data_IF_011873623488
#
_entry.id   IF_011873623488
#
_cell.length_a   1.000
_cell.length_b   1.000
_cell.length_c   1.000
_cell.angle_alpha   90.00
_cell.angle_beta   90.00
_cell.angle_gamma   90.00
#
_symmetry.space_group_name_H-M   'P 1'
#
loop_
_entity.id
_entity.type
_entity.pdbx_description
1 polymer ?
#
# COMPACT_ATOMS: atom_id res chain seq x y z
N UNK A 1 16.67 -6.91 4.10
CA UNK A 1 17.35 -5.96 3.06
C UNK A 1 18.27 -5.94 2.47
N UNK A 2 18.25 -5.42 0.91
CA UNK A 2 19.59 -5.91 0.87
C UNK A 2 21.01 -5.02 0.76
N UNK A 3 20.43 -3.45 0.14
CA UNK A 3 21.23 -2.56 0.54
C UNK A 3 20.61 -1.45 0.84
N UNK A 4 21.10 -0.27 2.06
CA UNK A 4 20.33 0.38 2.51
C UNK A 4 21.67 1.18 2.67
N UNK A 5 22.32 2.77 2.30
CA UNK A 5 23.35 3.14 2.54
C UNK A 5 22.95 5.01 2.21
N UNK A 6 23.30 5.71 2.86
CA UNK A 6 23.50 7.47 2.67
C UNK A 6 24.81 7.76 1.64
N UNK A 7 23.90 8.67 0.25
CA UNK A 7 24.46 9.13 -0.75
C UNK A 7 24.00 9.90 -0.87
N UNK A 8 25.15 10.94 -1.42
CA UNK A 8 25.05 12.33 -1.96
C UNK A 8 23.87 12.92 -3.10
N UNK A 9 23.57 11.50 -4.12
CA UNK A 9 22.62 11.87 -5.05
C UNK A 9 22.12 10.33 -5.12
N UNK A 10 20.49 10.31 -6.05
CA UNK A 10 20.37 9.07 -7.03
C UNK A 10 20.62 9.05 -8.40
N UNK A 11 21.82 8.91 -8.40
CA UNK A 11 21.88 8.47 -9.94
C UNK A 11 22.34 6.98 -10.82
N UNK A 12 22.31 6.43 -11.72
CA UNK A 12 22.02 5.29 -11.88
C UNK A 12 23.50 4.67 -11.44
N UNK A 13 24.77 5.13 -11.81
CA UNK A 13 25.83 4.78 -10.95
C UNK A 13 26.06 4.90 -9.55
N UNK A 14 25.49 5.38 -9.09
CA UNK A 14 25.81 5.61 -6.88
C UNK A 14 24.74 3.95 -6.54
N UNK A 15 23.78 4.12 -7.59
CA UNK A 15 22.81 2.59 -7.25
C UNK A 15 23.76 1.57 -7.97
N UNK A 16 24.00 1.82 -9.07
CA UNK A 16 24.97 0.06 -9.80
C UNK A 16 26.29 -0.05 -8.78
N UNK A 17 27.08 1.01 -8.68
CA UNK A 17 28.09 0.66 -8.02
C UNK A 17 28.16 -0.11 -6.20
N UNK A 18 27.00 0.57 -5.41
CA UNK A 18 26.70 -0.05 -4.68
C UNK A 18 25.74 -1.38 -4.51
N UNK A 19 24.99 -1.63 -5.49
CA UNK A 19 24.28 -2.99 -5.70
C UNK A 19 24.79 -3.91 -6.34
N UNK A 20 25.40 -3.53 -7.23
CA UNK A 20 26.52 -4.86 -8.23
C UNK A 20 27.40 -6.05 -7.31
N UNK A 21 28.01 -4.89 -6.75
CA UNK A 21 28.78 -6.22 -5.89
C UNK A 21 27.82 -6.77 -4.29
N UNK A 22 27.04 -6.51 -4.05
CA UNK A 22 26.13 -6.88 -3.06
C UNK A 22 25.40 -8.44 -3.89
N UNK A 23 25.05 -8.44 -5.22
CA UNK A 23 24.59 -8.91 -5.72
C UNK A 23 25.31 -10.26 -5.79
N UNK A 24 26.66 -10.00 -6.51
CA UNK A 24 27.56 -11.13 -6.54
C UNK A 24 28.07 -11.84 -5.51
N UNK A 25 28.18 -11.06 -4.27
CA UNK A 25 28.36 -11.79 -3.43
C UNK A 25 27.34 -12.75 -2.38
N UNK A 26 26.34 -12.53 -3.10
CA UNK A 26 25.04 -13.25 -2.59
C UNK A 26 24.94 -14.53 -3.59
N UNK A 27 25.42 -14.38 -4.97
CA UNK A 27 25.14 -15.17 -5.74
C UNK A 27 24.03 -14.96 -6.64
N UNK A 28 23.48 -14.07 -6.94
CA UNK A 28 21.58 -14.01 -6.95
C UNK A 28 21.56 -12.89 -8.38
N UNK A 29 21.06 -13.50 -9.50
CA UNK A 29 21.09 -13.12 -10.87
C UNK A 29 19.27 -12.65 -10.45
N UNK A 30 19.20 -11.23 -10.99
CA UNK A 30 17.99 -10.04 -10.72
C UNK A 30 17.18 -10.40 -12.72
N UNK A 31 16.01 -11.19 -12.38
CA UNK A 31 15.25 -11.33 -13.70
C UNK A 31 14.29 -9.76 -13.84
N UNK A 32 14.11 -9.30 -12.49
CA UNK A 32 12.76 -8.39 -12.69
C UNK A 32 12.71 -7.36 -11.16
N UNK A 33 12.93 -6.44 -11.84
CA UNK A 33 12.92 -5.32 -11.13
C UNK A 33 11.69 -4.44 -11.14
N UNK A 34 10.80 -4.28 -9.67
CA UNK A 34 9.97 -3.19 -10.04
C UNK A 34 10.73 -2.07 -8.64
N UNK A 35 10.10 -0.90 -9.79
CA UNK A 35 10.09 0.47 -8.43
C UNK A 35 9.37 1.46 -9.24
N UNK A 36 9.30 2.70 -8.26
CA UNK A 36 8.51 4.20 -8.46
C UNK A 36 8.94 4.61 -9.83
N UNK A 37 9.98 3.99 -10.86
CA UNK A 37 10.23 4.73 -12.20
C UNK A 37 10.70 5.90 -12.19
N UNK A 38 11.74 6.14 -11.06
CA UNK A 38 13.33 6.61 -11.43
C UNK A 38 13.60 6.45 -11.99
N UNK A 39 14.42 7.36 -13.30
CA UNK A 39 14.94 7.10 -14.65
C UNK A 39 16.12 6.32 -14.01
N UNK A 40 16.56 6.57 -12.85
CA UNK A 40 18.51 5.99 -12.53
C UNK A 40 17.69 4.80 -12.22
N UNK A 41 16.48 4.00 -12.00
CA UNK A 41 16.34 3.19 -11.60
C UNK A 41 15.82 2.19 -12.52
N UNK A 42 14.79 2.49 -13.82
CA UNK A 42 15.02 1.72 -14.88
C UNK A 42 16.12 1.48 -15.67
N UNK A 43 16.59 2.77 -15.10
CA UNK A 43 18.60 2.58 -16.56
C UNK A 43 19.64 1.35 -15.26
N UNK A 44 19.07 1.21 -13.98
CA UNK A 44 19.33 0.43 -13.27
C UNK A 44 18.93 -1.06 -13.60
N UNK A 45 18.08 -1.05 -13.75
CA UNK A 45 17.28 -2.70 -14.16
C UNK A 45 18.11 -3.09 -15.74
N UNK A 46 17.72 -2.03 -16.64
CA UNK A 46 17.28 -2.60 -17.92
C UNK A 46 18.92 -2.54 -18.81
N UNK A 47 19.49 -1.68 -17.94
CA UNK A 47 21.10 -1.01 -18.72
C UNK A 47 22.32 -1.81 -17.41
N UNK A 48 22.17 -1.95 -16.10
CA UNK A 48 23.14 -1.76 -15.02
C UNK A 48 22.28 -3.85 -14.80
N UNK A 49 21.85 -3.70 -14.35
CA UNK A 49 21.03 -5.32 -14.30
C UNK A 49 20.55 -6.37 -15.57
N UNK A 50 20.41 -5.75 -16.15
CA UNK A 50 20.19 -6.41 -17.82
C UNK A 50 18.82 -7.53 -17.32
N UNK A 51 18.12 -6.88 -16.29
CA UNK A 51 16.37 -7.18 -16.48
C UNK A 51 15.52 -6.63 -17.02
N UNK A 52 14.34 -6.99 -16.97
CA UNK A 52 13.13 -6.55 -17.23
C UNK A 52 12.71 -5.40 -16.12
N UNK A 53 12.00 -4.66 -16.65
CA UNK A 53 11.55 -3.18 -15.56
C UNK A 53 10.23 -3.13 -15.56
N UNK A 54 9.46 -3.55 -14.36
CA UNK A 54 7.85 -3.14 -14.17
C UNK A 54 7.31 -2.12 -13.69
N UNK A 55 6.50 -0.82 -13.65
CA UNK A 55 6.29 -0.44 -13.21
C UNK A 55 5.73 -0.52 -11.78
N UNK A 56 5.39 0.16 -10.45
CA UNK A 56 4.76 -0.22 -9.34
C UNK A 56 3.51 0.22 -9.28
N UNK A 57 2.38 -0.32 -9.14
CA UNK A 57 1.15 0.28 -9.39
C UNK A 57 0.57 1.42 -8.54
N UNK A 58 1.43 1.10 -7.25
CA UNK A 58 1.48 2.07 -5.60
C UNK A 58 1.26 3.79 -6.31
N UNK A 59 2.21 3.95 -7.18
CA UNK A 59 2.49 5.31 -7.82
C UNK A 59 1.35 5.86 -8.31
N UNK A 60 1.06 5.32 -9.61
CA UNK A 60 -0.04 5.28 -10.56
C UNK A 60 -1.08 5.73 -9.75
N UNK A 61 -1.58 4.76 -8.65
CA UNK A 61 -2.82 5.33 -7.82
C UNK A 61 -2.36 6.40 -7.16
N UNK A 62 -1.55 6.38 -6.61
CA UNK A 62 -1.38 7.73 -5.82
C UNK A 62 -0.82 8.81 -6.27
N UNK A 63 -0.82 9.12 -7.49
CA UNK A 63 -1.02 10.11 -8.48
C UNK A 63 -2.81 10.80 -8.48
N UNK A 64 -3.23 9.43 -8.47
CA UNK A 64 -5.27 9.56 -9.08
C UNK A 64 -5.07 10.28 -8.10
N UNK A 65 -4.73 9.82 -6.68
CA UNK A 65 -5.55 9.75 -5.21
C UNK A 65 -4.96 11.24 -5.12
N UNK A 66 -3.72 11.83 -5.60
CA UNK A 66 -3.90 12.98 -5.12
C UNK A 66 -4.51 14.27 -5.73
N UNK A 67 -4.45 13.76 -7.15
CA UNK A 67 -5.56 14.94 -8.32
C UNK A 67 -6.76 14.68 -8.11
N UNK A 68 -7.49 13.30 -7.87
CA UNK A 68 -8.90 13.23 -8.34
C UNK A 68 -9.55 13.04 -6.36
N UNK A 69 -8.78 12.14 -5.83
CA UNK A 69 -8.98 11.65 -4.21
C UNK A 69 -8.87 12.72 -2.98
N UNK A 70 -7.90 13.35 -3.59
CA UNK A 70 -8.18 15.11 -2.49
C UNK A 70 -8.97 16.22 -3.04
N UNK A 71 -9.68 16.13 -4.15
CA UNK A 71 -10.44 17.38 -4.36
C UNK A 71 -11.78 16.75 -4.00
N UNK A 72 -12.23 15.39 -4.24
CA UNK A 72 -13.56 14.83 -4.14
C UNK A 72 -14.10 15.07 -2.31
N UNK A 73 -12.72 14.82 -1.96
CA UNK A 73 -12.41 14.87 0.15
C UNK A 73 -12.54 15.89 0.68
N UNK A 74 -12.00 17.01 -0.10
CA UNK A 74 -12.19 18.50 -0.15
C UNK A 74 -13.85 18.80 -0.07
N UNK A 75 -14.18 18.32 -1.06
CA UNK A 75 -15.68 18.99 -2.21
C UNK A 75 -16.39 17.94 -0.39
N UNK A 76 -16.67 16.87 -0.01
CA UNK A 76 -17.19 16.07 0.82
C UNK A 76 -16.72 16.83 2.05
N UNK A 77 -16.02 17.03 2.73
CA UNK A 77 -15.41 17.80 4.16
C UNK A 77 -15.94 19.27 3.61
N UNK A 78 -16.47 20.05 2.70
CA UNK A 78 -17.02 21.45 2.84
C UNK A 78 -18.64 20.99 2.33
N UNK A 79 -19.11 20.20 1.98
CA UNK A 79 -20.66 19.89 1.69
C UNK A 79 -21.02 19.00 3.36
N UNK A 80 -20.43 18.40 4.20
CA UNK A 80 -20.47 18.13 5.57
C UNK A 80 -20.55 19.47 6.21
N UNK A 81 -19.51 20.08 6.58
CA UNK A 81 -19.87 21.41 7.40
C UNK A 81 -20.92 21.96 7.32
N UNK A 82 -21.13 22.29 5.95
CA UNK A 82 -22.32 23.24 5.38
C UNK A 82 -23.55 22.33 5.91
N UNK A 83 -23.67 21.16 5.83
CA UNK A 83 -25.47 20.61 6.23
C UNK A 83 -24.69 21.09 7.96
N UNK A 84 -23.69 20.57 8.66
CA UNK A 84 -23.68 20.83 9.81
C UNK A 84 -24.22 22.15 10.74
N UNK A 85 -23.46 23.28 9.56
CA UNK A 85 -24.05 24.18 9.91
C UNK A 85 -25.70 24.71 9.27
N UNK A 86 -25.73 24.66 8.82
CA UNK A 86 -27.34 24.62 8.33
C UNK A 86 -28.12 23.74 9.44
N UNK A 87 -27.92 22.70 10.60
CA UNK A 87 -28.66 21.96 11.14
C UNK A 87 -28.44 22.51 12.31
N UNK A 88 -27.02 23.38 13.08
CA UNK A 88 -27.61 23.73 13.88
C UNK A 88 -27.83 25.18 13.61
N UNK A 89 -28.38 25.91 12.39
CA UNK A 89 -29.03 27.34 12.78
C UNK A 89 -30.13 27.22 12.77
N UNK A 90 -30.71 26.01 12.44
CA UNK A 90 -31.96 25.47 12.32
C UNK A 90 -32.50 25.38 13.75
N UNK A 91 -31.85 24.30 14.16
CA UNK A 91 -32.06 24.04 16.05
C UNK A 91 -32.01 25.41 16.75
N UNK A 92 -30.80 26.51 16.24
CA UNK A 92 -30.86 27.79 16.77
C UNK A 92 -32.20 28.57 17.13
N UNK A 93 -32.83 28.77 15.57
CA UNK A 93 -33.79 29.60 15.09
C UNK A 93 -35.04 28.95 16.23
N UNK A 94 -34.95 27.34 16.39
CA UNK A 94 -36.24 26.97 16.49
C UNK A 94 -36.52 26.91 18.21
N UNK A 95 -34.98 27.09 18.93
CA UNK A 95 -34.81 27.27 20.01
C UNK A 95 -35.11 28.59 20.98
N UNK A 96 -34.96 29.77 19.82
CA UNK A 96 -35.10 30.82 20.22
C UNK A 96 -37.00 31.39 20.06
N UNK A 97 -37.29 30.56 19.70
CA UNK A 97 -38.63 30.88 19.09
C UNK A 97 -39.18 31.63 17.42
N UNK A 98 -37.81 31.40 16.68
CA UNK A 98 -38.21 32.29 15.75
C UNK A 98 -39.45 32.38 14.64
N UNK A 99 -39.94 32.69 13.89
CA UNK A 99 -41.08 33.02 13.35
C UNK A 99 -40.99 31.58 12.58
N UNK A 100 -42.20 31.24 12.32
CA UNK A 100 -42.68 30.24 10.89
C UNK A 100 -42.01 30.07 9.58
N UNK A 101 -41.80 31.61 9.65
CA UNK A 101 -41.54 31.56 7.99
C UNK A 101 -39.88 31.78 7.79
N UNK A 102 -38.97 32.09 8.96
CA UNK A 102 -37.71 32.36 9.31
C UNK A 102 -37.43 30.33 9.40
N UNK A 103 -38.10 29.78 10.34
CA UNK A 103 -37.63 28.25 10.35
C UNK A 103 -38.27 27.19 8.59
N UNK A 104 -38.98 27.94 7.85
CA UNK A 104 -39.51 27.20 6.95
C UNK A 104 -38.17 27.33 6.00
N UNK A 105 -37.32 28.87 5.88
CA UNK A 105 -36.29 28.81 5.28
C UNK A 105 -35.10 28.23 5.58
N UNK A 106 -35.09 28.29 6.90
CA UNK A 106 -34.00 27.36 7.41
C UNK A 106 -34.05 25.57 7.15
N UNK A 107 -35.11 24.79 7.50
CA UNK A 107 -35.27 23.92 6.62
C UNK A 107 -35.03 23.47 5.13
N UNK A 108 -35.83 24.41 4.34
CA UNK A 108 -35.07 24.66 3.10
C UNK A 108 -33.57 24.52 2.74
N UNK A 109 -32.65 25.54 3.63
CA UNK A 109 -31.24 25.45 3.48
C UNK A 109 -30.55 23.88 4.32
N UNK A 110 -31.48 23.12 4.86
CA UNK A 110 -30.89 21.84 5.18
C UNK A 110 -31.08 20.91 4.42
N UNK A 111 -32.11 20.94 3.69
CA UNK A 111 -32.34 19.54 2.75
C UNK A 111 -31.29 20.25 1.08
N UNK A 112 -31.18 21.14 1.18
CA UNK A 112 -30.00 21.67 0.13
C UNK A 112 -28.79 21.30 0.46
N UNK A 113 -28.56 21.45 1.41
CA UNK A 113 -27.05 21.32 2.71
C UNK A 113 -26.76 19.64 2.45
N UNK A 114 -28.09 18.98 2.78
CA UNK A 114 -28.29 17.62 2.46
C UNK A 114 -28.20 16.92 1.47
N UNK A 115 -28.75 17.62 0.34
CA UNK A 115 -28.80 16.80 -1.70
C UNK A 115 -27.27 17.36 -1.12
N UNK A 116 -26.59 18.35 -1.27
CA UNK A 116 -25.10 18.25 -1.32
C UNK A 116 -24.21 17.31 -0.53
N UNK A 117 -24.45 17.01 0.67
CA UNK A 117 -23.51 15.71 1.15
C UNK A 117 -23.82 14.64 0.50
N UNK A 118 -24.72 14.62 0.28
CA UNK A 118 -25.88 13.15 -0.15
C UNK A 118 -24.56 13.12 -1.83
N UNK A 119 -24.60 13.82 -2.85
CA UNK A 119 -24.08 13.96 -4.14
C UNK A 119 -22.49 13.82 -3.94
N UNK A 120 -21.65 14.50 -2.82
CA UNK A 120 -20.76 14.69 -2.64
C UNK A 120 -20.42 13.72 -1.99
N UNK A 121 -20.68 13.09 -1.20
CA UNK A 121 -20.67 11.52 -0.38
C UNK A 121 -20.67 10.18 -2.08
N UNK A 122 -21.66 10.15 -3.13
CA UNK A 122 -21.65 9.29 -3.92
C UNK A 122 -20.54 9.48 -4.83
N UNK A 123 -20.14 10.96 -5.38
CA UNK A 123 -19.11 11.03 -6.48
C UNK A 123 -17.68 10.39 -5.56
N UNK A 124 -17.33 10.77 -4.43
CA UNK A 124 -16.75 10.01 -3.27
C UNK A 124 -16.70 8.87 -3.15
N UNK A 125 -17.62 7.93 -3.55
CA UNK A 125 -17.85 6.58 -3.28
C UNK A 125 -17.25 5.82 -4.61
N UNK A 126 -18.02 6.52 -5.68
CA UNK A 126 -17.81 6.13 -6.82
C UNK A 126 -16.50 6.14 -7.10
N UNK A 127 -16.03 7.44 -6.90
CA UNK A 127 -14.23 7.18 -7.47
C UNK A 127 -13.61 6.22 -6.47
N UNK A 128 -14.14 5.97 -5.09
CA UNK A 128 -13.56 4.62 -4.79
C UNK A 128 -13.52 3.69 -4.97
N UNK A 129 -14.88 3.53 -5.47
CA UNK A 129 -15.01 2.73 -6.11
C UNK A 129 -14.17 1.82 -7.21
N UNK A 130 -14.14 2.72 -8.59
CA UNK A 130 -12.91 2.61 -9.45
C UNK A 130 -11.74 2.30 -8.83
N UNK A 131 -11.32 3.17 -7.97
CA UNK A 131 -9.53 2.80 -7.41
C UNK A 131 -9.63 1.24 -6.92
N UNK A 132 -10.66 0.91 -6.44
CA UNK A 132 -10.80 -0.59 -6.26
C UNK A 132 -10.47 -1.45 -6.88
N UNK A 133 -11.29 -1.10 -8.03
CA UNK A 133 -11.10 -1.74 -9.61
C UNK A 133 -9.82 -1.77 -9.91
N UNK A 134 -9.66 -1.15 -10.04
CA UNK A 134 -7.96 -1.15 -10.45
C UNK A 134 -6.75 -1.74 -9.71
N UNK A 135 -7.15 -1.95 -7.87
CA UNK A 135 -6.42 -2.69 -7.40
C UNK A 135 -6.88 -3.96 -7.72
N UNK A 136 -8.16 -4.83 -8.15
CA UNK A 136 -8.35 -5.82 -8.26
C UNK A 136 -7.85 -6.25 -9.80
N UNK A 137 -7.66 -5.58 -10.28
CA UNK A 137 -7.13 -5.85 -11.62
C UNK A 137 -6.06 -6.55 -11.93
N UNK A 138 -4.55 -6.01 -11.32
CA UNK A 138 -3.77 -6.00 -11.09
C UNK A 138 -3.06 -7.46 -10.29
N UNK A 139 -3.80 -8.49 -10.89
CA UNK A 139 -3.64 -10.05 -10.08
C UNK A 139 -3.34 -10.99 -11.19
N UNK A 140 -2.90 -12.14 -10.88
CA UNK A 140 -2.70 -13.21 -12.00
C UNK A 140 -4.32 -14.05 -12.32
N UNK A 141 -5.01 -13.98 -11.42
CA UNK A 141 -6.20 -14.44 -11.20
C UNK A 141 -7.35 -13.85 -11.33
N UNK A 142 -8.54 -13.69 -11.88
CA UNK A 142 -9.75 -13.14 -11.48
C UNK A 142 -10.40 -13.32 -10.51
N UNK A 143 -10.87 -12.31 -9.86
CA UNK A 143 -11.88 -12.79 -8.52
C UNK A 143 -13.33 -13.51 -8.35
N UNK A 144 -13.53 -13.60 -9.92
CA UNK A 144 -15.07 -13.71 -10.02
C UNK A 144 -14.60 -15.54 -10.25
N UNK A 145 -14.12 -15.50 -11.04
CA UNK A 145 -14.01 -17.27 -11.47
C UNK A 145 -12.65 -18.06 -11.18
N UNK A 146 -11.46 -17.03 -10.75
CA UNK A 146 -10.11 -18.17 -10.40
C UNK A 146 -9.58 -18.40 -11.89
N UNK A 147 -10.38 -17.63 -12.36
CA UNK A 147 -9.20 -17.87 -13.69
C UNK A 147 -7.94 -17.26 -13.99
N UNK A 148 -6.79 -17.82 -14.81
CA UNK A 148 -5.31 -17.14 -15.47
C UNK A 148 -6.35 -16.01 -16.05
N UNK A 149 -5.32 -14.89 -16.31
CA UNK A 149 -5.17 -13.44 -16.70
C UNK A 149 -3.57 -13.12 -17.22
N UNK A 150 -3.80 -12.87 -18.51
CA UNK A 150 -2.51 -12.75 -19.00
C UNK A 150 -2.77 -10.72 -19.02
N UNK A 151 -1.54 -10.34 -19.30
CA UNK A 151 -1.27 -9.04 -19.48
C UNK A 151 -2.10 -8.50 -20.17
N UNK A 152 -2.16 -8.50 -21.39
CA UNK A 152 -3.35 -8.08 -22.01
C UNK A 152 -4.67 -7.88 -21.70
N UNK A 153 -5.33 -8.97 -20.94
CA UNK A 153 -6.41 -8.38 -20.52
C UNK A 153 -6.66 -7.96 -19.46
N UNK A 154 -5.38 -7.48 -18.92
CA UNK A 154 -5.75 -6.76 -17.38
C UNK A 154 -5.19 -5.40 -18.20
N UNK A 155 -4.26 -5.07 -18.98
CA UNK A 155 -3.98 -3.81 -19.80
C UNK A 155 -5.00 -3.19 -20.34
N UNK A 156 -6.16 -4.04 -20.53
CA UNK A 156 -7.98 -3.83 -21.58
C UNK A 156 -8.70 -3.14 -20.18
N UNK A 157 -8.67 -3.90 -19.06
CA UNK A 157 -9.39 -3.48 -18.22
C UNK A 157 -9.27 -2.27 -17.41
N UNK A 158 -7.48 -2.31 -17.39
CA UNK A 158 -6.58 -1.17 -16.74
C UNK A 158 -7.06 0.28 -17.84
N UNK A 159 -7.12 0.44 -19.20
CA UNK A 159 -7.60 1.31 -20.07
C UNK A 159 -9.18 1.48 -19.52
N UNK A 160 -9.68 1.03 -19.70
CA UNK A 160 -11.36 0.89 -19.68
C UNK A 160 -11.37 1.77 -17.89
N UNK A 161 -10.90 1.79 -17.02
CA UNK A 161 -11.26 2.04 -15.78
C UNK A 161 -10.19 3.54 -15.65
N UNK A 162 -9.29 3.26 -16.76
CA UNK A 162 -8.87 5.16 -16.56
C UNK A 162 -9.76 5.68 -17.38
N UNK A 163 -10.57 5.42 -18.24
CA UNK A 163 -11.43 5.94 -18.96
C UNK A 163 -12.84 6.28 -17.73
N UNK A 164 -12.97 5.39 -17.26
CA UNK A 164 -13.84 5.54 -16.13
C UNK A 164 -13.97 7.08 -15.61
N UNK A 165 -12.42 7.18 -14.61
CA UNK A 165 -11.91 7.90 -14.24
C UNK A 165 -12.14 9.80 -14.49
N UNK A 166 -11.50 9.70 -16.24
CA UNK A 166 -11.85 10.82 -16.73
C UNK A 166 -12.89 11.14 -17.05
N UNK A 167 -13.79 10.21 -17.56
CA UNK A 167 -15.27 10.50 -17.25
C UNK A 167 -15.72 11.13 -15.72
N UNK A 168 -15.65 10.39 -14.92
CA UNK A 168 -16.07 11.00 -13.44
C UNK A 168 -15.77 12.16 -12.83
N UNK A 169 -14.22 12.47 -13.63
CA UNK A 169 -13.67 13.57 -13.26
C UNK A 169 -14.40 14.65 -14.63
N UNK A 170 -14.61 14.68 -15.73
CA UNK A 170 -15.62 15.82 -16.72
C UNK A 170 -16.93 15.62 -15.84
N UNK A 171 -17.63 14.77 -15.49
CA UNK A 171 -18.86 14.83 -14.89
C UNK A 171 -18.90 15.78 -13.54
N UNK A 172 -17.71 15.84 -12.78
CA UNK A 172 -17.46 17.06 -11.58
C UNK A 172 -16.48 17.66 -11.62
N UNK A 173 -16.31 18.19 -13.09
CA UNK A 173 -15.84 19.32 -13.40
C UNK A 173 -14.05 19.10 -12.82
N UNK A 174 -13.33 18.56 -12.49
CA UNK A 174 -11.94 18.40 -11.85
C UNK A 174 -11.07 18.12 -13.40
N UNK A 175 -10.25 19.28 -13.90
CA UNK A 175 -9.35 19.50 -14.48
C UNK A 175 -7.90 18.53 -14.02
N UNK A 176 -7.47 18.21 -15.53
CA UNK A 176 -6.39 16.80 -15.01
C UNK A 176 -5.30 17.69 -15.70
N UNK A 177 -4.78 19.23 -15.02
CA UNK A 177 -3.88 19.78 -15.60
C UNK A 177 -2.73 19.53 -15.43
N UNK A 178 -2.10 18.58 -15.39
CA UNK A 178 -0.98 18.24 -14.68
C UNK A 178 -0.64 16.72 -15.68
N UNK A 179 -1.63 16.36 -16.12
CA UNK A 179 -1.50 14.76 -17.14
C UNK A 179 -1.36 13.92 -16.23
N UNK A 180 -2.03 13.70 -15.56
CA UNK A 180 -1.94 12.72 -14.59
C UNK A 180 -2.82 11.44 -15.40
N UNK A 181 -3.55 11.00 -16.24
CA UNK A 181 -4.33 10.26 -16.69
C UNK A 181 -3.70 9.79 -17.61
N UNK A 182 -3.11 10.77 -18.74
CA UNK A 182 -2.18 10.25 -19.70
C UNK A 182 -0.83 9.64 -19.08
N UNK A 183 -0.27 10.07 -18.15
CA UNK A 183 0.88 9.58 -17.20
C UNK A 183 0.24 8.27 -16.94
N UNK A 184 -0.75 7.93 -15.85
CA UNK A 184 -1.31 6.56 -15.86
C UNK A 184 -1.28 5.71 -17.02
N UNK A 185 -2.11 6.49 -17.64
CA UNK A 185 -1.84 5.05 -19.87
C UNK A 185 -0.74 4.52 -19.88
N UNK A 186 0.07 5.71 -20.07
CA UNK A 186 1.46 5.17 -20.44
C UNK A 186 1.97 4.56 -19.42
N UNK A 187 1.85 4.36 -18.62
CA UNK A 187 2.49 3.18 -17.24
C UNK A 187 1.75 1.97 -17.49
N UNK A 188 0.41 1.91 -17.96
CA UNK A 188 -0.11 0.32 -18.09
C UNK A 188 0.53 -1.07 -18.95
N UNK A 189 1.19 -0.07 -19.83
CA UNK A 189 2.18 -1.15 -20.46
C UNK A 189 3.32 -1.68 -19.80
N UNK A 190 3.65 -0.67 -18.94
CA UNK A 190 5.16 -1.35 -17.65
C UNK A 190 4.55 -1.93 -16.19
N UNK A 191 3.30 -1.37 -16.42
CA UNK A 191 2.55 -2.57 -14.92
C UNK A 191 2.37 -3.62 -15.31
N UNK A 192 1.57 -4.28 -16.56
CA UNK A 192 0.95 -5.52 -16.71
C UNK A 192 2.39 -6.69 -16.87
N UNK A 193 3.33 -6.54 -17.15
CA UNK A 193 4.27 -7.52 -18.11
C UNK A 193 4.42 -8.64 -16.99
N UNK A 194 4.55 -8.09 -15.63
CA UNK A 194 4.83 -8.52 -14.25
C UNK A 194 3.76 -9.96 -14.05
N UNK A 195 2.61 -9.92 -14.66
CA UNK A 195 2.05 -10.72 -14.59
C UNK A 195 2.15 -11.98 -15.42
N UNK A 196 2.58 -12.28 -16.92
CA UNK A 196 2.86 -12.89 -17.75
C UNK A 196 4.68 -13.28 -17.51
N UNK A 197 5.70 -12.74 -16.97
CA UNK A 197 6.68 -12.78 -16.30
C UNK A 197 6.41 -13.78 -15.45
N UNK A 198 5.59 -13.80 -14.43
CA UNK A 198 5.15 -14.68 -13.47
C UNK A 198 4.61 -16.09 -13.11
N UNK A 199 4.14 -16.21 -14.68
CA UNK A 199 3.16 -17.30 -15.32
C UNK A 199 4.72 -17.86 -15.99
N UNK A 200 4.92 -17.33 -16.80
CA UNK A 200 6.72 -18.07 -17.55
C UNK A 200 7.22 -18.71 -16.53
N UNK A 201 7.10 -18.09 -15.33
CA UNK A 201 7.97 -18.89 -13.85
C UNK A 201 7.14 -19.72 -13.49
N UNK A 202 6.07 -19.66 -13.15
CA UNK A 202 5.13 -20.88 -12.45
C UNK A 202 5.74 -22.13 -13.57
N UNK A 203 4.94 -21.69 -14.87
CA UNK A 203 5.12 -22.85 -15.52
C UNK A 203 6.77 -23.30 -16.05
N UNK A 204 7.66 -22.83 -16.29
CA UNK A 204 9.34 -23.46 -15.70
C UNK A 204 9.32 -24.16 -14.91
N UNK A 205 8.98 -23.45 -13.43
CA UNK A 205 9.68 -23.76 -12.60
C UNK A 205 8.33 -25.33 -12.20
N UNK A 206 7.26 -25.80 -13.23
CA UNK A 206 6.51 -26.65 -12.79
C UNK A 206 7.06 -27.77 -13.60
N UNK A 207 7.68 -27.42 -15.05
CA UNK A 207 8.53 -28.57 -15.77
C UNK A 207 9.62 -29.09 -15.50
N UNK A 208 10.03 -28.24 -14.49
CA UNK A 208 11.33 -28.90 -13.45
C UNK A 208 11.05 -29.97 -12.46
N UNK A 209 9.53 -29.84 -11.92
CA UNK A 209 8.95 -30.82 -11.18
C UNK A 209 9.30 -32.68 -12.07
N UNK A 210 9.78 -32.52 -12.99
CA UNK A 210 9.86 -33.71 -13.32
C UNK A 210 8.72 -34.21 -14.29
N UNK A 211 9.04 -36.05 -14.77
CA UNK A 211 7.91 -36.43 -15.20
C UNK A 211 6.22 -36.79 -14.54
N UNK A 212 5.54 -35.19 -14.66
CA UNK A 212 4.84 -35.36 -13.67
C UNK A 212 3.19 -35.50 -15.40
N UNK A 213 1.89 -36.22 -15.27
CA UNK A 213 1.19 -36.24 -16.07
C UNK A 213 0.52 -34.57 -16.43
N UNK A 214 -0.27 -34.37 -17.05
CA UNK A 214 -0.56 -32.94 -17.46
C UNK A 214 -1.80 -32.98 -16.58
N UNK A 215 -2.38 -33.86 -15.93
CA UNK A 215 -3.88 -33.67 -15.04
C UNK A 215 -2.96 -33.34 -13.83
N UNK A 216 -2.01 -33.45 -13.75
CA UNK A 216 -1.79 -33.02 -12.22
C UNK A 216 -1.30 -31.56 -12.33
N UNK A 217 -0.82 -31.58 -13.50
CA UNK A 217 -0.54 -30.30 -13.54
C UNK A 217 -1.16 -28.81 -13.66
N UNK A 218 -2.07 -29.19 -14.36
CA UNK A 218 -3.27 -28.62 -14.57
C UNK A 218 -4.28 -28.54 -13.39
N UNK A 219 -4.01 -29.86 -12.36
CA UNK A 219 -4.24 -29.27 -10.84
C UNK A 219 -4.05 -28.36 -10.35
N UNK A 220 -2.33 -28.43 -10.35
CA UNK A 220 -1.75 -27.43 -9.43
C UNK A 220 -2.01 -26.52 -10.10
N UNK A 221 -1.80 -25.66 -11.33
CA UNK A 221 -2.20 -24.51 -11.90
C UNK A 221 -3.60 -23.96 -11.41
N UNK A 222 -4.69 -24.44 -11.85
CA UNK A 222 -5.83 -24.08 -11.73
C UNK A 222 -7.08 -24.55 -10.63
N UNK A 223 -6.28 -25.27 -9.79
CA UNK A 223 -7.06 -26.14 -8.40
C UNK A 223 -5.99 -25.41 -7.35
N UNK A 224 -4.79 -25.55 -7.25
CA UNK A 224 -4.13 -25.55 -6.09
C UNK A 224 -4.01 -23.64 -5.94
N UNK A 225 -3.14 -23.41 -6.89
CA UNK A 225 -2.25 -21.76 -6.91
C UNK A 225 -3.40 -20.84 -6.42
N UNK A 226 -4.52 -21.33 -7.53
CA UNK A 226 -5.60 -19.82 -7.15
C UNK A 226 -5.76 -19.72 -5.32
N UNK A 227 -6.31 -21.12 -5.02
CA UNK A 227 -6.50 -21.20 -3.71
C UNK A 227 -5.42 -20.71 -2.53
N UNK A 228 -4.32 -20.66 -2.98
CA UNK A 228 -3.11 -20.89 -2.07
C UNK A 228 -2.67 -18.91 -2.14
N UNK A 229 -3.10 -18.33 -3.52
CA UNK A 229 -2.68 -16.97 -3.75
C UNK A 229 -3.25 -16.31 -3.47
N UNK A 230 -4.89 -16.50 -3.20
CA UNK A 230 -5.95 -15.49 -2.86
C UNK A 230 -5.64 -15.63 -1.04
N UNK A 231 -5.65 -16.57 -0.28
CA UNK A 231 -5.43 -17.35 0.87
C UNK A 231 -4.12 -16.15 1.74
N UNK A 232 -3.13 -16.09 0.57
CA UNK A 232 -2.24 -15.20 0.74
C UNK A 232 -2.53 -13.79 0.34
N UNK A 233 -3.26 -13.09 -0.68
CA UNK A 233 -3.60 -11.69 -0.79
C UNK A 233 -4.87 -11.15 0.57
N UNK A 234 -5.34 -12.14 1.30
CA UNK A 234 -5.92 -11.76 2.27
C UNK A 234 -5.89 -11.98 2.99
N UNK A 235 -4.63 -12.33 3.71
CA UNK A 235 -3.94 -12.37 4.84
C UNK A 235 -2.79 -10.99 4.44
N UNK A 236 -2.02 -10.73 3.70
CA UNK A 236 -1.82 -9.34 2.97
C UNK A 236 -2.00 -8.36 3.33
N UNK A 237 -3.46 -8.33 2.71
CA UNK A 237 -4.11 -7.08 2.95
C UNK A 237 -4.46 -6.48 4.22
N UNK A 238 -4.09 -4.84 4.25
CA UNK A 238 -5.11 -4.17 5.38
C UNK A 238 -6.10 -3.61 5.15
N UNK A 239 -6.73 -4.15 3.76
CA UNK A 239 -8.21 -3.14 3.57
C UNK A 239 -9.15 -4.27 4.04
N UNK A 240 -10.35 -3.94 4.91
CA UNK A 240 -11.37 -4.76 5.01
C UNK A 240 -12.22 -4.99 4.00
N UNK A 241 -12.28 -4.47 3.05
CA UNK A 241 -13.25 -4.06 1.85
C UNK A 241 -12.74 -5.31 0.77
N UNK A 242 -11.36 -4.78 0.56
CA UNK A 242 -10.28 -6.08 -0.17
C UNK A 242 -10.22 -7.49 0.48
N UNK A 243 -10.09 -7.22 1.94
CA UNK A 243 -10.17 -8.77 2.42
C UNK A 243 -11.13 -9.23 2.14
N UNK A 244 -12.60 -9.15 2.32
CA UNK A 244 -13.66 -9.50 2.43
C UNK A 244 -13.83 -10.34 0.79
N UNK A 245 -13.68 -9.54 -0.18
CA UNK A 245 -13.61 -9.71 -1.77
C UNK A 245 -12.12 -10.79 -1.57
N UNK A 246 -11.04 -11.12 -1.21
CA UNK A 246 -10.44 -11.75 -1.79
C UNK A 246 -10.52 -13.09 -0.67
N UNK A 247 -11.39 -12.96 0.23
CA UNK A 247 -11.85 -14.29 1.16
C UNK A 247 -12.84 -14.96 0.55
N UNK A 248 -13.51 -14.07 -0.11
CA UNK A 248 -14.63 -14.52 -1.25
C UNK A 248 -14.55 -15.52 -2.28
N UNK A 249 -12.94 -14.91 -3.29
CA UNK A 249 -12.34 -15.56 -4.11
C UNK A 249 -11.83 -17.07 -3.95
N UNK A 250 -11.33 -16.64 -2.45
CA UNK A 250 -10.20 -17.83 -1.64
C UNK A 250 -11.11 -18.80 -1.74
N UNK A 251 -12.47 -18.85 -0.77
CA UNK A 251 -13.50 -20.00 -0.75
C UNK A 251 -13.76 -20.63 -2.14
N UNK A 252 -14.27 -19.58 -2.77
CA UNK A 252 -14.45 -20.22 -4.71
C UNK A 252 -13.48 -21.50 -4.87
N UNK A 253 -11.72 -20.59 -4.68
CA UNK A 253 -11.03 -21.17 -5.03
C UNK A 253 -10.97 -22.78 -4.31
N UNK A 254 -11.14 -22.90 -3.01
CA UNK A 254 -11.12 -23.96 -2.30
C UNK A 254 -12.05 -24.56 -2.46
N UNK A 255 -12.83 -24.26 -2.54
CA UNK A 255 -13.98 -25.48 -3.19
C UNK A 255 -13.74 -26.19 -4.55
N UNK A 256 -13.04 -25.75 -5.44
CA UNK A 256 -12.30 -26.46 -6.81
C UNK A 256 -11.48 -27.11 -5.96
N UNK A 257 -10.43 -26.75 -5.69
CA UNK A 257 -9.67 -27.52 -5.27
C UNK A 257 -9.83 -29.01 -4.38
N UNK A 258 -11.03 -29.30 -3.29
CA UNK A 258 -11.52 -30.01 -2.80
C UNK A 258 -12.46 -31.03 -3.59
N UNK A 259 -12.76 -30.58 -4.73
CA UNK A 259 -13.66 -31.19 -5.32
C UNK A 259 -13.18 -31.62 -6.38
N UNK A 260 -11.87 -31.35 -6.64
CA UNK A 260 -11.09 -32.30 -8.07
C UNK A 260 -10.82 -33.87 -8.00
N UNK A 261 -10.90 -34.29 -8.68
CA UNK A 261 -10.49 -35.76 -8.37
C UNK A 261 -9.81 -36.33 -7.57
N UNK A 262 -8.27 -35.29 -8.47
CA UNK A 262 -7.01 -35.64 -7.88
C UNK A 262 -6.66 -35.24 -6.54
N UNK A 263 -7.04 -34.11 -6.03
CA UNK A 263 -7.21 -34.13 -4.54
C UNK A 263 -7.45 -34.93 -3.79
N UNK A 264 -8.25 -35.71 -3.97
CA UNK A 264 -8.49 -37.25 -3.07
C UNK A 264 -7.63 -38.27 -3.01
N UNK A 265 -7.02 -38.19 -4.26
CA UNK A 265 -5.82 -39.20 -4.59
C UNK A 265 -4.32 -38.84 -4.28
N UNK A 266 -4.24 -37.94 -3.79
CA UNK A 266 -2.73 -37.70 -3.15
C UNK A 266 -2.35 -37.78 -1.93
N UNK A 267 -1.09 -38.18 -1.43
CA UNK A 267 -0.79 -38.66 0.02
C UNK A 267 -1.07 -37.45 0.94
N UNK A 268 -0.66 -37.36 2.09
CA UNK A 268 -0.26 -35.90 2.35
C UNK A 268 0.96 -35.07 2.41
N UNK A 269 2.09 -36.23 2.16
CA UNK A 269 3.24 -35.81 2.21
C UNK A 269 3.33 -35.00 0.58
N UNK A 270 2.41 -35.24 -0.29
CA UNK A 270 2.18 -35.12 -2.05
C UNK A 270 1.88 -33.68 -1.60
N UNK A 271 0.45 -33.77 -0.93
CA UNK A 271 -0.14 -32.65 -0.85
C UNK A 271 0.52 -31.19 -0.51
N UNK A 272 1.68 -31.59 1.24
CA UNK A 272 2.55 -30.79 1.13
C UNK A 272 3.11 -30.39 0.51
N UNK A 273 3.93 -31.53 -0.11
CA UNK A 273 5.07 -30.84 -1.49
C UNK A 273 4.67 -29.66 -2.27
N UNK A 274 3.22 -30.09 -2.39
CA UNK A 274 2.52 -29.33 -3.77
C UNK A 274 2.09 -27.83 -3.32
N UNK A 275 1.54 -27.83 -1.76
CA UNK A 275 1.76 -27.00 -0.92
C UNK A 275 2.80 -25.78 -1.03
N UNK A 276 3.56 -26.31 -0.82
CA UNK A 276 5.37 -25.46 -0.52
C UNK A 276 5.57 -24.96 -1.58
N UNK A 277 5.27 -25.43 -2.94
CA UNK A 277 5.57 -25.04 -3.98
C UNK A 277 4.58 -23.95 -4.76
N UNK A 278 3.70 -24.32 -4.10
CA UNK A 278 2.44 -22.89 -4.74
C UNK A 278 2.79 -21.58 -3.98
N UNK A 279 3.42 -22.22 -2.20
CA UNK A 279 3.57 -20.75 -1.66
C UNK A 279 5.02 -20.43 -2.30
N UNK A 280 5.46 -20.67 -2.47
CA UNK A 280 6.93 -20.18 -3.29
C UNK A 280 6.74 -19.19 -4.76
N UNK A 281 5.60 -19.99 -5.36
CA UNK A 281 5.21 -19.16 -6.70
C UNK A 281 4.60 -18.21 -6.48
N UNK A 282 3.41 -18.00 -5.04
CA UNK A 282 3.07 -16.93 -4.95
C UNK A 282 3.76 -16.03 -4.17
N UNK A 283 4.35 -16.32 -3.58
CA UNK A 283 5.41 -15.35 -2.95
C UNK A 283 6.42 -14.67 -3.87
N UNK A 284 6.87 -15.49 -4.99
CA UNK A 284 7.18 -14.04 -6.14
C UNK A 284 6.73 -13.44 -6.80
N UNK A 285 5.20 -13.26 -6.65
CA UNK A 285 4.27 -12.45 -7.56
C UNK A 285 4.21 -11.33 -6.66
N UNK A 286 4.68 -9.75 -7.32
CA UNK A 286 4.89 -8.70 -6.32
C UNK A 286 3.93 -7.63 -7.64
N UNK A 287 2.85 -6.96 -7.17
CA UNK A 287 2.05 -6.28 -7.66
C UNK A 287 2.40 -4.90 -7.45
N UNK A 288 3.29 -4.60 -6.77
CA UNK A 288 3.62 -3.30 -5.85
C UNK A 288 5.47 -3.51 -4.52
N UNK A 289 6.25 -2.16 -4.58
CA UNK A 289 7.08 -2.03 -3.90
C UNK A 289 6.91 -1.99 -2.79
N UNK A 290 5.42 -1.98 -2.08
CA UNK A 290 5.22 -1.23 -1.00
C UNK A 290 5.67 -1.68 0.58
N UNK A 291 6.28 -2.34 0.59
CA UNK A 291 7.25 -3.00 1.37
C UNK A 291 8.64 -2.13 1.80
N UNK A 292 8.80 -1.12 0.63
CA UNK A 292 9.94 0.14 0.95
C UNK A 292 9.16 1.47 1.28
N UNK A 293 7.75 1.74 0.35
CA UNK A 293 7.06 3.01 1.15
C UNK A 293 6.22 2.95 2.11
N UNK A 294 6.29 1.69 3.02
CA UNK A 294 5.76 1.70 4.28
C UNK A 294 7.09 2.56 5.32
N UNK A 295 8.67 2.05 5.28
CA UNK A 295 9.39 3.16 5.42
C UNK A 295 9.54 4.37 5.29
N UNK A 296 9.21 4.34 4.18
CA UNK A 296 9.41 5.64 3.55
C UNK A 296 8.31 6.80 4.02
N UNK A 297 7.15 6.30 3.70
CA UNK A 297 6.38 6.94 4.82
C UNK A 297 5.79 6.89 5.80
N UNK A 298 6.83 6.27 6.97
CA UNK A 298 7.18 6.60 8.07
C UNK A 298 8.43 7.70 8.74
N UNK A 299 9.76 7.38 7.77
CA UNK A 299 10.38 8.67 7.85
C UNK A 299 9.84 9.97 6.96
N UNK A 300 9.16 10.57 6.08
CA UNK A 300 8.75 11.35 6.07
C UNK A 300 7.65 12.05 6.86
N UNK A 301 6.66 11.00 7.60
CA UNK A 301 5.86 11.78 8.51
C UNK A 301 6.95 11.92 9.94
N UNK A 302 7.94 11.29 10.15
CA UNK A 302 8.49 11.60 11.43
C UNK A 302 9.11 12.88 10.65
N UNK A 303 9.69 13.16 9.40
CA UNK A 303 10.25 14.53 8.80
C UNK A 303 9.22 15.69 9.33
N UNK A 304 8.08 15.33 8.49
CA UNK A 304 7.13 16.39 9.07
C UNK A 304 6.80 16.45 10.01
N UNK A 305 6.61 15.57 11.21
CA UNK A 305 6.47 15.77 12.31
C UNK A 305 7.02 16.33 13.12
N UNK A 306 8.28 16.69 12.93
CA UNK A 306 9.40 16.96 13.35
C UNK A 306 9.64 18.43 12.49
N UNK A 307 9.16 19.38 11.73
CA UNK A 307 8.83 20.45 11.10
C UNK A 307 8.42 20.97 12.10
N UNK A 308 9.02 22.09 12.46
CA UNK A 308 8.04 23.16 13.38
C UNK A 308 8.74 22.84 15.39
N UNK A 309 8.90 24.00 15.83
CA UNK A 309 9.47 23.83 16.82
C UNK A 309 8.24 24.14 18.26
N UNK A 310 7.60 22.78 18.45
CA UNK A 310 6.50 23.12 19.00
C UNK A 310 7.46 23.72 20.54
N UNK A 311 5.95 23.85 21.65
CA UNK A 311 6.78 24.33 23.59
C UNK A 311 7.66 23.70 23.80
N UNK A 312 7.33 22.10 23.56
CA UNK A 312 7.88 20.95 24.71
C UNK A 312 9.46 20.56 23.54
N UNK A 313 9.36 20.82 22.18
CA UNK A 313 10.88 20.49 21.55
C UNK A 313 11.81 21.98 21.81
N UNK A 314 10.95 22.72 21.97
CA UNK A 314 11.69 24.22 22.12
C UNK A 314 12.51 23.99 23.85
N UNK A 315 11.70 23.99 24.58
CA UNK A 315 11.85 23.87 26.43
C UNK A 315 13.30 22.43 25.81
N UNK A 316 12.85 21.48 25.26
CA UNK A 316 14.27 20.41 25.16
C UNK A 316 15.62 20.85 24.56
N UNK A 317 15.44 21.74 23.28
CA UNK A 317 16.53 22.08 22.86
C UNK A 317 16.94 22.94 23.48
N UNK A 318 16.28 23.87 24.42
CA UNK A 318 16.76 25.21 25.37
C UNK A 318 17.45 24.09 26.54
N UNK A 319 16.98 23.17 26.75
CA UNK A 319 17.91 22.70 27.90
C UNK A 319 19.25 22.07 27.73
N UNK A 320 19.03 21.22 25.98
CA UNK A 320 20.34 20.74 25.28
C UNK A 320 21.59 21.76 24.85
N UNK A 321 21.05 23.35 25.00
CA UNK A 321 21.95 23.87 24.33
C UNK A 321 22.61 24.83 26.12
N UNK A 322 21.98 24.88 26.92
CA UNK A 322 22.49 25.10 28.19
C UNK A 322 23.44 24.21 28.66
N UNK A 323 22.74 22.74 29.05
CA UNK A 323 23.76 21.61 29.81
C UNK A 323 24.60 20.56 28.72
N UNK A 324 24.02 20.37 27.46
CA UNK A 324 24.87 19.65 26.73
C UNK A 324 25.60 20.37 25.43
N UNK A 325 25.46 21.23 24.96
CA UNK A 325 26.59 21.76 23.77
C UNK A 325 27.70 22.40 24.49
N UNK A 326 28.64 22.12 24.06
CA UNK A 326 30.00 22.94 24.53
C UNK A 326 30.60 23.54 23.54
N UNK A 327 31.52 24.38 24.17
CA UNK A 327 32.04 25.54 23.32
C UNK A 327 33.58 24.70 23.14
N UNK A 328 34.47 25.31 21.72
CA UNK A 328 35.87 25.02 21.54
C UNK A 328 36.66 24.40 22.93
N UNK A 329 36.59 25.31 24.07
CA UNK A 329 36.73 25.37 25.88
C UNK A 329 36.24 24.34 26.41
N UNK A 330 35.13 23.89 25.79
CA UNK A 330 34.78 22.51 26.62
C UNK A 330 33.25 22.72 27.68
N UNK A 331 33.05 24.45 27.64
CA UNK A 331 32.52 25.12 28.73
C UNK A 331 30.94 24.68 27.64
N UNK A 332 29.55 24.73 28.92
CA UNK A 332 28.57 24.99 28.52
C UNK A 332 27.95 26.22 29.19
N UNK A 333 26.75 26.36 28.55
CA UNK A 333 26.33 27.71 28.29
C UNK A 333 25.86 27.85 29.94
N UNK A 334 24.91 27.06 30.88
CA UNK A 334 24.72 27.20 32.02
C UNK A 334 26.24 27.45 32.85
N UNK A 335 26.91 26.56 32.77
CA UNK A 335 28.38 27.02 33.26
C UNK A 335 29.25 28.00 33.21
N UNK A 336 28.82 28.76 32.36
CA UNK A 336 29.49 30.32 32.37
C UNK A 336 28.38 31.37 32.69
N UNK A 337 26.94 31.40 32.30
CA UNK A 337 26.09 31.74 33.66
C UNK A 337 25.78 31.67 34.94
N UNK A 338 26.51 30.67 35.30
CA UNK A 338 25.94 30.17 36.87
C UNK A 338 27.41 30.53 37.48
N UNK A 339 28.50 30.05 36.72
CA UNK A 339 29.91 30.09 37.25
C UNK A 339 30.41 29.06 37.79
N UNK A 340 29.57 27.78 37.75
CA UNK A 340 29.99 26.26 38.53
C UNK A 340 29.48 25.15 37.15
N UNK A 341 29.95 24.18 37.17
CA UNK A 341 29.68 23.01 36.28
C UNK A 341 28.75 22.35 36.74
N UNK A 342 27.27 22.42 35.91
CA UNK A 342 26.40 21.54 36.04
C UNK A 342 26.67 20.23 36.29
N UNK A 343 25.55 19.33 36.37
CA UNK A 343 25.93 17.82 36.06
C UNK A 343 25.77 17.40 34.58
N UNK A 344 26.24 16.42 34.23
CA UNK A 344 26.28 16.03 33.15
C UNK A 344 25.01 15.35 32.27
N UNK A 345 24.30 15.89 31.67
CA UNK A 345 22.93 16.04 31.06
C UNK A 345 22.53 14.47 30.71
N UNK A 346 23.40 13.71 29.92
CA UNK A 346 23.05 12.56 29.74
C UNK A 346 22.90 11.51 31.16
N UNK A 347 23.87 11.41 31.68
CA UNK A 347 23.75 11.07 33.10
C UNK A 347 22.49 11.43 34.01
N UNK A 348 22.20 12.73 33.79
CA UNK A 348 21.09 13.16 34.59
C UNK A 348 19.84 12.23 33.59
N UNK A 349 19.86 12.28 32.69
CA UNK A 349 18.75 11.85 31.79
C UNK A 349 18.21 10.29 32.57
N UNK A 350 19.53 9.64 32.30
CA UNK A 350 19.52 8.06 31.88
C UNK A 350 19.24 7.54 34.14
N UNK A 351 19.57 8.84 34.65
CA UNK A 351 18.70 8.68 36.03
C UNK A 351 17.01 9.05 36.39
N UNK A 352 16.53 9.97 35.18
CA UNK A 352 15.42 9.97 35.03
C UNK A 352 14.47 9.24 34.15
N UNK A 353 15.08 8.04 33.65
CA UNK A 353 14.15 7.58 32.58
C UNK A 353 13.59 6.35 33.17
N UNK A 354 13.99 5.90 34.26
CA UNK A 354 13.36 4.59 34.98
C UNK A 354 13.72 3.07 34.25
N UNK A 355 13.29 2.17 35.04
CA UNK A 355 13.41 1.12 33.77
C UNK A 355 12.90 0.66 32.49
N UNK A 356 13.64 0.86 31.43
CA UNK A 356 13.59 1.14 30.15
C UNK A 356 12.01 -0.12 29.89
N UNK A 357 11.10 0.44 28.96
CA UNK A 357 10.31 -0.96 28.49
C UNK A 357 10.89 -2.01 27.66
N UNK A 358 10.40 -3.04 28.09
CA UNK A 358 11.60 -3.95 27.42
C UNK A 358 10.60 -4.02 26.19
N UNK A 359 11.42 -4.87 24.98
CA UNK A 359 10.94 -4.77 23.57
C UNK A 359 9.70 -5.50 23.50
N UNK A 360 8.92 -5.52 23.26
CA UNK A 360 7.26 -6.14 22.85
C UNK A 360 7.35 -7.51 22.58
N UNK A 361 7.12 -8.16 23.21
CA UNK A 361 7.14 -9.92 22.73
C UNK A 361 6.85 -9.89 21.66
N UNK A 362 7.12 -10.62 20.47
CA UNK A 362 6.93 -11.27 19.66
C UNK A 362 5.78 -11.73 19.51
N UNK A 363 4.19 -11.68 19.08
CA UNK A 363 3.42 -12.55 18.57
C UNK A 363 4.01 -13.76 18.16
N UNK A 364 3.86 -14.90 18.48
CA UNK A 364 3.99 -16.06 17.62
C UNK A 364 3.15 -15.99 16.43
N UNK A 365 4.37 -15.98 15.23
CA UNK A 365 3.58 -15.96 14.29
C UNK A 365 3.09 -17.04 14.28
N UNK A 366 1.54 -17.39 13.88
CA UNK A 366 0.34 -17.82 13.56
C UNK A 366 0.77 -18.40 12.09
N UNK A 367 1.31 -19.76 12.20
CA UNK A 367 1.41 -20.59 11.22
C UNK A 367 0.24 -21.01 10.55
N UNK A 368 -0.68 -19.88 9.12
CA UNK A 368 -2.21 -20.70 8.90
C UNK A 368 -2.05 -21.57 7.35
N UNK A 369 -2.65 -22.67 7.40
CA UNK A 369 -2.22 -23.60 6.05
C UNK A 369 -3.69 -23.09 5.47
N UNK A 370 -3.62 -22.58 4.27
CA UNK A 370 -4.30 -22.22 3.25
C UNK A 370 -4.83 -23.19 2.19
N UNK A 371 -5.04 -24.66 2.87
CA UNK A 371 -6.11 -25.80 2.66
C UNK A 371 -6.79 -25.99 3.98
N UNK A 372 -6.22 -25.54 5.27
CA UNK A 372 -7.95 -25.77 5.92
C UNK A 372 -8.82 -24.57 5.59
N UNK A 373 -9.81 -24.66 5.66
CA UNK A 373 -11.11 -24.33 6.68
C UNK A 373 -11.02 -23.46 7.78
N UNK A 374 -10.92 -22.12 7.21
CA UNK A 374 -11.43 -21.25 8.96
C UNK A 374 -12.41 -21.97 8.97
N UNK A 375 -13.05 -22.99 10.21
CA UNK A 375 -13.92 -23.15 10.64
C UNK A 375 -14.55 -21.73 10.70
N UNK A 376 -15.66 -21.55 10.44
CA UNK A 376 -16.63 -20.83 10.37
C UNK A 376 -17.31 -20.53 12.08
N UNK A 377 -16.72 -19.97 12.77
CA UNK A 377 -17.90 -19.76 13.99
C UNK A 377 -18.89 -19.69 13.60
N UNK A 378 -20.46 -20.33 13.71
CA UNK A 378 -21.40 -20.10 12.87
C UNK A 378 -21.87 -18.84 13.96
#
# INVERSE_FOLDING_TARGET
LILEDIADDRSFDTWFEMLEPRLEELGVHVQLMVSDRAKALIKLAVVGLECDHNADIFHGLHDISKWMGSTLGRRKGTAKRQLDKCESNLEKAEKRGANKTIVASKVKQVEEARAQDQAATQALDNYRGTIRKISKTVHPFKLDDNKPRDSANVAKELREQAKEIETLACKHGINDNTGVMKKFNNQIKELVPSIDFWWLYVLTNLIEQGERDKEQLDWAMYSLLPTVYWHKQAKKTKNPTLRKEYEKAYQKALVVFYTHALTGTFSEDEILFWQNWAEEMVGKFHRASSAVEGRNGFLSQIHHNNRGLNSNRLKSLTVMHNYFTKRSDGSTAAQRLFGEKPPDLFEWLLHQMGELPLPRKPRKRFKSNPLNLLSVPA
#
